data_IF_724863072118
#
_entry.id   IF_724863072118
#
_cell.length_a   1.000
_cell.length_b   1.000
_cell.length_c   1.000
_cell.angle_alpha   90.00
_cell.angle_beta   90.00
_cell.angle_gamma   90.00
#
_symmetry.space_group_name_H-M   'P 1'
#
loop_
_entity.id
_entity.type
_entity.pdbx_description
1 polymer ?
#
# COMPACT_ATOMS: atom_id res chain seq x y z
N UNK A 1 -4.38 6.85 17.28
CA UNK A 1 -3.53 5.59 16.81
C UNK A 1 -2.09 5.91 16.47
N UNK A 2 -0.86 4.96 17.56
CA UNK A 2 0.29 4.82 17.09
C UNK A 2 0.37 4.53 15.79
N UNK A 3 1.51 5.34 15.27
CA UNK A 3 1.58 4.44 13.66
C UNK A 3 3.41 3.91 13.54
N UNK A 4 3.19 2.46 13.17
CA UNK A 4 4.40 2.02 13.31
C UNK A 4 5.49 2.45 11.74
N UNK A 5 6.72 2.25 11.56
CA UNK A 5 7.08 2.26 10.39
C UNK A 5 7.60 0.98 9.91
N UNK A 6 7.36 0.84 8.91
CA UNK A 6 7.80 -0.43 7.97
C UNK A 6 8.99 -0.36 6.56
N UNK A 7 9.75 -0.63 6.95
CA UNK A 7 10.77 -0.65 6.02
C UNK A 7 10.84 -1.82 5.46
N UNK A 8 10.66 -1.21 3.71
CA UNK A 8 10.52 -2.55 2.54
C UNK A 8 11.60 -2.24 1.70
N UNK A 9 12.01 -2.99 0.98
CA UNK A 9 12.73 -2.93 -0.18
C UNK A 9 11.79 -3.21 -1.21
N UNK A 10 11.57 -2.24 -2.66
CA UNK A 10 10.51 -2.55 -3.61
C UNK A 10 11.22 -2.60 -4.45
N UNK A 11 10.87 -2.96 -5.58
CA UNK A 11 11.29 -2.92 -6.87
C UNK A 11 10.77 -1.61 -7.30
N UNK A 12 11.82 -0.87 -8.35
CA UNK A 12 11.85 0.33 -8.69
C UNK A 12 10.47 0.97 -9.40
N UNK A 13 10.28 -0.37 -10.69
CA UNK A 13 8.89 0.41 -11.00
C UNK A 13 7.81 0.46 -10.34
N UNK A 14 7.57 -0.83 -9.61
CA UNK A 14 6.45 -0.69 -8.60
C UNK A 14 6.56 0.65 -7.32
N UNK A 15 8.00 1.15 -7.48
CA UNK A 15 7.98 2.79 -6.59
C UNK A 15 7.51 3.40 -7.44
N UNK A 16 7.71 3.77 -8.83
CA UNK A 16 7.22 4.64 -9.77
C UNK A 16 5.58 4.86 -9.84
N UNK A 17 5.09 3.61 -10.32
CA UNK A 17 3.55 3.43 -10.25
C UNK A 17 2.94 3.93 -9.34
N UNK A 18 2.98 3.36 -7.60
CA UNK A 18 2.82 3.78 -6.48
C UNK A 18 2.92 5.56 -6.80
N UNK A 19 4.25 5.93 -6.84
CA UNK A 19 4.32 7.41 -7.05
C UNK A 19 3.21 8.29 -7.85
N UNK A 20 3.19 7.72 -9.15
CA UNK A 20 2.08 8.29 -9.93
C UNK A 20 1.02 8.36 -9.53
N UNK A 21 0.06 6.94 -8.75
CA UNK A 21 -1.03 7.05 -8.61
C UNK A 21 -1.61 7.60 -7.38
N UNK A 22 -0.48 7.95 -6.33
CA UNK A 22 -0.22 9.20 -5.19
C UNK A 22 -0.61 10.33 -5.64
N UNK A 23 -0.08 10.76 -6.67
CA UNK A 23 0.35 11.91 -7.65
C UNK A 23 -1.54 12.37 -7.84
N UNK A 24 -1.75 11.50 -8.93
CA UNK A 24 -2.85 11.16 -9.61
C UNK A 24 -4.34 11.29 -8.37
N UNK A 25 -4.50 10.89 -7.28
CA UNK A 25 -5.29 10.98 -5.96
C UNK A 25 -4.89 12.19 -5.36
N UNK A 26 -3.83 12.96 -5.36
CA UNK A 26 -3.53 13.98 -4.26
C UNK A 26 -3.15 13.38 -3.11
N UNK A 27 -2.95 12.35 -2.29
CA UNK A 27 -2.50 11.94 -1.20
C UNK A 27 -1.53 11.55 -1.38
N UNK A 28 -0.36 11.57 -0.05
CA UNK A 28 0.33 11.07 0.93
C UNK A 28 1.11 9.48 0.13
N UNK A 29 2.12 9.13 -0.37
CA UNK A 29 2.54 7.94 -0.66
C UNK A 29 2.33 6.78 0.00
N UNK A 30 3.08 7.28 1.95
CA UNK A 30 2.70 6.22 2.71
C UNK A 30 0.98 6.01 2.95
N UNK A 31 0.18 6.80 2.76
CA UNK A 31 -1.25 6.73 2.84
C UNK A 31 -1.38 5.81 2.30
N UNK A 32 -1.22 5.82 0.64
CA UNK A 32 -1.57 5.19 -0.64
C UNK A 32 -0.70 3.57 -0.34
N UNK A 33 0.01 3.39 0.65
CA UNK A 33 0.51 2.66 0.51
C UNK A 33 -0.17 1.49 1.61
N UNK A 34 -0.39 2.48 2.78
CA UNK A 34 -1.21 2.04 4.02
C UNK A 34 -2.48 1.05 3.39
N UNK A 35 -2.99 2.10 2.79
CA UNK A 35 -4.27 1.81 1.88
C UNK A 35 -4.39 0.34 1.32
N UNK A 36 -3.47 0.63 0.44
CA UNK A 36 -3.37 -0.80 -0.68
C UNK A 36 -3.17 -2.17 -0.15
N UNK A 37 -2.01 -2.27 1.04
CA UNK A 37 -1.84 -3.01 2.16
C UNK A 37 -2.74 -3.34 2.91
N UNK A 38 -3.82 -2.86 3.55
CA UNK A 38 -5.33 -3.06 4.07
C UNK A 38 -5.88 -3.68 2.88
N UNK A 39 -6.17 -3.41 1.75
CA UNK A 39 -7.04 -3.90 0.83
C UNK A 39 -6.48 -5.44 0.50
N UNK A 40 -4.60 -5.89 0.19
CA UNK A 40 -4.22 -6.80 0.22
C UNK A 40 -4.62 -7.72 1.15
N UNK A 41 -4.25 -7.40 2.39
CA UNK A 41 -4.86 -8.25 3.95
C UNK A 41 -5.98 -8.20 3.61
N UNK A 42 -7.31 -8.03 3.18
CA UNK A 42 -8.24 -8.05 3.58
C UNK A 42 -8.60 -8.83 2.51
N UNK A 43 -8.31 -9.27 1.04
CA UNK A 43 -8.54 -10.39 0.28
C UNK A 43 -8.02 -11.50 0.42
N UNK A 44 -6.55 -11.24 1.04
CA UNK A 44 -6.37 -12.65 1.38
C UNK A 44 -6.60 -13.21 2.60
N UNK A 45 -7.45 -12.84 3.70
CA UNK A 45 -8.05 -13.37 4.77
C UNK A 45 -9.61 -13.46 4.53
N UNK A 46 -10.15 -13.20 3.12
CA UNK A 46 -11.29 -13.91 2.79
C UNK A 46 -10.74 -14.88 2.14
N UNK A 47 -10.16 -14.82 1.13
CA UNK A 47 -9.86 -15.81 0.10
C UNK A 47 -9.40 -17.10 1.28
N UNK A 48 -8.26 -17.42 2.33
CA UNK A 48 -8.46 -18.55 2.96
C UNK A 48 -9.70 -18.79 3.59
N UNK A 49 -10.74 -17.93 3.99
CA UNK A 49 -11.91 -18.72 4.80
C UNK A 49 -13.28 -19.03 4.27
N UNK A 50 -12.57 -19.79 2.93
CA UNK A 50 -13.26 -20.50 1.69
C UNK A 50 -12.57 -22.22 2.12
#
# INVERSE_FOLDING_TARGET
MAKETLNIRIDPELRAKLVKMAKKQNRPLSNLAETLLWEAVKRESMAKGK
#
